data_IF_204916892284
#
_entry.id   IF_204916892284
#
_cell.length_a   1.000
_cell.length_b   1.000
_cell.length_c   1.000
_cell.angle_alpha   90.00
_cell.angle_beta   90.00
_cell.angle_gamma   90.00
#
_symmetry.space_group_name_H-M   'P 1'
#
loop_
_entity.id
_entity.type
_entity.pdbx_description
1 polymer ?
#
# COMPACT_ATOMS: atom_id res chain seq x y z
N UNK A 1 -25.69 -38.37 20.59
CA UNK A 1 -25.96 -37.55 21.78
C UNK A 1 -25.27 -36.27 21.63
N UNK A 2 -27.27 -35.49 22.18
CA UNK A 2 -27.92 -34.36 21.67
C UNK A 2 -26.70 -33.72 23.30
N UNK A 3 -26.24 -32.33 23.13
CA UNK A 3 -26.19 -31.59 24.37
C UNK A 3 -26.74 -30.34 24.11
N UNK A 4 -28.03 -29.43 23.95
CA UNK A 4 -28.24 -28.34 23.91
C UNK A 4 -27.91 -27.65 25.38
N UNK A 5 -27.06 -26.80 25.51
CA UNK A 5 -26.89 -25.84 26.35
C UNK A 5 -28.15 -24.33 25.78
N UNK A 6 -28.90 -24.09 26.86
CA UNK A 6 -29.77 -22.81 26.64
C UNK A 6 -29.15 -21.98 27.43
N UNK A 7 -28.69 -20.87 28.22
CA UNK A 7 -28.55 -19.69 28.79
C UNK A 7 -29.43 -19.19 29.03
N UNK A 8 -29.78 -18.55 29.52
CA UNK A 8 -31.36 -18.55 29.95
C UNK A 8 -31.15 -16.63 30.24
N UNK A 9 -32.02 -16.12 30.00
CA UNK A 9 -32.16 -14.49 30.78
C UNK A 9 -32.66 -14.43 31.53
N UNK A 10 -32.41 -13.71 33.16
CA UNK A 10 -33.31 -12.82 33.79
C UNK A 10 -32.14 -12.66 34.94
N UNK A 11 -32.55 -10.81 35.00
CA UNK A 11 -32.32 -10.07 36.35
C UNK A 11 -31.35 -10.20 37.36
N UNK A 12 -31.22 -9.01 37.37
CA UNK A 12 -30.78 -8.81 38.87
C UNK A 12 -31.30 -6.84 38.84
N UNK A 13 -32.29 -6.84 39.57
CA UNK A 13 -32.53 -5.40 39.49
C UNK A 13 -32.42 -5.27 41.30
N UNK A 14 -31.99 -4.04 42.04
CA UNK A 14 -32.00 -3.45 43.15
C UNK A 14 -30.81 -3.43 44.30
N UNK A 15 -30.25 -2.49 44.73
CA UNK A 15 -31.01 -1.50 46.01
C UNK A 15 -30.13 -0.11 45.88
N UNK A 16 -31.18 0.61 46.68
CA UNK A 16 -31.04 1.94 46.88
C UNK A 16 -30.77 2.04 47.84
N UNK A 17 -29.46 2.58 48.43
CA UNK A 17 -29.01 3.48 49.88
C UNK A 17 -28.45 4.72 49.67
N UNK A 18 -29.58 5.62 50.07
CA UNK A 18 -29.04 7.37 50.27
C UNK A 18 -28.71 7.44 51.88
N UNK A 19 -27.11 8.37 51.62
CA UNK A 19 -27.11 9.09 52.69
C UNK A 19 -26.35 10.52 52.28
N UNK A 20 -27.42 11.51 53.06
CA UNK A 20 -27.12 13.04 52.84
C UNK A 20 -25.84 13.62 53.76
N UNK A 21 -25.10 14.30 53.10
CA UNK A 21 -24.02 14.94 54.02
C UNK A 21 -23.55 16.13 53.27
N UNK A 22 -24.26 17.28 53.63
CA UNK A 22 -23.88 18.89 53.23
C UNK A 22 -22.77 19.77 53.13
N UNK A 23 -22.40 20.29 52.30
CA UNK A 23 -21.77 21.58 51.74
C UNK A 23 -20.47 21.87 51.98
N UNK A 24 -19.67 22.52 51.61
CA UNK A 24 -19.74 24.43 51.35
C UNK A 24 -19.12 24.29 49.81
N UNK A 25 -19.37 25.30 49.01
CA UNK A 25 -19.25 26.16 48.40
C UNK A 25 -16.96 26.36 48.11
N UNK A 26 -16.97 26.65 46.85
CA UNK A 26 -16.68 27.97 46.26
C UNK A 26 -15.68 27.78 44.63
N UNK A 27 -15.74 28.46 43.93
CA UNK A 27 -14.52 28.91 42.87
C UNK A 27 -15.09 28.45 41.60
N UNK A 28 -15.67 29.29 40.77
CA UNK A 28 -15.39 29.55 39.40
C UNK A 28 -14.62 28.52 38.43
N UNK A 29 -15.15 28.23 37.18
CA UNK A 29 -14.33 28.11 36.14
C UNK A 29 -14.61 27.24 35.02
N UNK A 30 -15.22 27.40 34.45
CA UNK A 30 -15.46 26.68 33.01
C UNK A 30 -14.61 25.75 32.28
N UNK A 31 -15.50 25.43 31.74
CA UNK A 31 -15.31 24.71 30.47
C UNK A 31 -15.03 23.20 30.09
N UNK A 32 -16.18 22.34 29.30
CA UNK A 32 -15.85 21.23 28.49
C UNK A 32 -14.40 20.81 27.86
N UNK A 33 -14.46 19.60 28.43
CA UNK A 33 -13.35 19.13 27.68
C UNK A 33 -13.74 18.07 26.84
N UNK A 34 -13.82 19.08 25.47
CA UNK A 34 -14.10 18.02 24.25
C UNK A 34 -12.75 17.19 23.97
N UNK A 35 -12.52 15.82 24.04
CA UNK A 35 -11.41 15.13 24.18
C UNK A 35 -11.03 15.27 22.49
N UNK A 36 -10.70 16.32 21.62
CA UNK A 36 -9.91 16.21 20.67
C UNK A 36 -8.66 15.64 20.59
N UNK A 37 -8.37 14.33 20.25
CA UNK A 37 -6.71 13.92 19.99
C UNK A 37 -5.92 15.26 19.57
N UNK A 38 -5.27 15.98 20.02
CA UNK A 38 -4.89 17.04 19.66
C UNK A 38 -3.23 15.97 19.31
N UNK A 39 -2.79 15.78 17.96
CA UNK A 39 -1.56 15.46 17.67
C UNK A 39 -0.61 16.16 17.42
N UNK A 40 0.11 16.31 18.83
CA UNK A 40 1.37 16.64 19.24
C UNK A 40 2.18 17.28 17.52
N UNK A 41 2.33 17.83 16.96
CA UNK A 41 3.04 18.61 16.49
C UNK A 41 5.02 18.45 16.95
N UNK A 42 5.32 17.60 16.32
CA UNK A 42 7.08 17.85 17.01
C UNK A 42 7.21 18.84 16.39
N UNK A 43 7.65 20.31 17.32
CA UNK A 43 7.81 21.71 16.56
C UNK A 43 9.17 21.75 16.13
N UNK A 44 9.67 20.77 16.16
CA UNK A 44 11.22 20.69 15.60
C UNK A 44 11.83 20.09 14.53
N UNK A 45 10.91 19.10 13.96
CA UNK A 45 11.09 18.44 12.47
C UNK A 45 10.30 19.42 11.48
N UNK A 46 9.44 20.31 11.83
CA UNK A 46 8.62 20.34 10.65
C UNK A 46 7.84 19.82 9.97
N UNK A 47 7.21 18.48 10.57
CA UNK A 47 6.43 17.74 10.55
C UNK A 47 5.69 16.81 11.61
N UNK A 48 4.36 16.23 11.41
CA UNK A 48 3.66 15.52 12.27
C UNK A 48 3.80 13.98 12.20
N UNK A 49 4.03 13.25 13.01
CA UNK A 49 3.73 11.67 13.17
C UNK A 49 1.97 11.12 13.61
N UNK A 50 1.81 10.09 13.09
CA UNK A 50 0.88 9.07 14.12
C UNK A 50 1.45 8.90 15.38
N UNK A 51 2.68 8.60 15.19
CA UNK A 51 3.16 8.35 16.56
C UNK A 51 4.38 8.52 17.08
N UNK A 52 5.01 9.18 17.89
CA UNK A 52 6.49 10.28 17.85
C UNK A 52 7.40 8.93 17.88
N UNK A 53 8.56 9.45 17.36
CA UNK A 53 9.90 8.83 16.62
C UNK A 53 9.55 7.72 15.89
N UNK A 54 8.47 7.35 15.52
CA UNK A 54 8.00 6.23 14.38
C UNK A 54 7.70 6.99 13.18
N UNK A 55 8.04 6.33 12.02
CA UNK A 55 7.25 6.77 10.92
C UNK A 55 6.16 5.33 10.34
N UNK A 56 5.07 5.43 10.63
CA UNK A 56 3.83 4.25 10.20
C UNK A 56 3.51 4.10 9.01
N UNK A 57 3.86 2.82 8.36
CA UNK A 57 3.59 2.65 6.53
C UNK A 57 2.93 1.87 6.76
N UNK A 58 2.00 2.28 5.47
CA UNK A 58 0.78 1.67 5.09
C UNK A 58 0.98 0.90 3.52
N UNK A 59 0.63 -0.46 3.53
CA UNK A 59 1.37 -1.50 2.03
C UNK A 59 0.09 -2.40 2.14
N UNK A 60 0.11 -2.98 1.11
CA UNK A 60 -0.72 -3.91 0.61
C UNK A 60 0.45 -5.40 0.74
N UNK A 61 1.62 -5.00 0.79
CA UNK A 61 2.86 -5.95 1.10
C UNK A 61 2.18 -7.29 -0.35
N UNK A 62 1.80 -7.12 -1.36
CA UNK A 62 1.52 -8.00 -2.42
C UNK A 62 2.18 -8.50 -3.10
N UNK A 63 3.39 -7.67 -3.63
CA UNK A 63 4.06 -6.92 -4.84
C UNK A 63 5.37 -7.37 -5.03
N UNK A 64 5.77 -8.82 -4.81
CA UNK A 64 7.64 -9.41 -4.79
C UNK A 64 8.01 -8.32 -6.02
N UNK A 65 9.50 -8.30 -5.97
CA UNK A 65 10.30 -8.06 -4.95
C UNK A 65 10.52 -6.56 -4.04
N UNK A 66 9.67 -5.74 -4.44
CA UNK A 66 9.06 -4.63 -4.04
C UNK A 66 8.54 -4.99 -2.41
N UNK A 67 7.45 -5.34 -2.19
CA UNK A 67 6.89 -5.18 -0.78
C UNK A 67 6.29 -6.76 -1.16
N UNK A 68 6.18 -7.19 0.33
CA UNK A 68 5.61 -8.65 0.09
C UNK A 68 5.68 -9.19 1.77
N UNK A 69 4.99 -9.94 1.90
CA UNK A 69 5.27 -10.74 3.13
C UNK A 69 5.87 -12.56 3.20
N UNK A 70 6.90 -12.13 3.81
CA UNK A 70 7.63 -13.81 3.85
C UNK A 70 7.88 -14.00 5.57
N UNK A 71 7.39 -15.25 5.87
CA UNK A 71 7.63 -15.54 7.65
C UNK A 71 6.69 -14.77 8.13
N UNK A 72 5.68 -13.85 8.00
CA UNK A 72 5.09 -13.05 8.74
C UNK A 72 5.56 -11.96 9.03
N UNK A 73 6.71 -11.53 8.11
CA UNK A 73 7.27 -10.08 8.15
C UNK A 73 7.09 -9.28 6.96
N UNK A 74 6.84 -7.94 6.67
CA UNK A 74 7.01 -7.65 5.61
C UNK A 74 8.46 -7.47 5.25
N UNK A 75 8.82 -7.87 3.79
CA UNK A 75 10.32 -7.82 3.08
C UNK A 75 9.95 -7.24 1.50
N UNK A 76 11.14 -7.27 1.01
CA UNK A 76 11.57 -5.86 -0.18
C UNK A 76 11.98 -5.12 -0.50
N UNK A 77 12.66 -4.86 -1.75
CA UNK A 77 12.89 -3.33 -1.91
C UNK A 77 12.22 -2.23 -0.73
N UNK A 78 11.26 -1.81 -1.03
CA UNK A 78 10.58 -1.00 -0.75
C UNK A 78 10.52 -1.09 1.23
N UNK A 79 9.94 -2.40 1.52
CA UNK A 79 10.83 -2.03 3.06
C UNK A 79 11.81 -1.85 3.38
N UNK A 80 12.80 -2.38 2.66
CA UNK A 80 14.11 -2.23 3.53
C UNK A 80 14.67 -0.19 2.88
N UNK A 81 14.20 -0.11 1.75
CA UNK A 81 13.95 1.86 1.21
C UNK A 81 13.85 2.02 2.54
N UNK A 82 12.56 1.90 2.94
CA UNK A 82 11.57 2.92 4.09
C UNK A 82 12.59 2.46 5.45
N UNK A 83 13.21 2.06 5.87
CA UNK A 83 14.00 1.36 7.19
C UNK A 83 14.74 2.32 6.98
N UNK A 84 15.56 2.01 5.71
CA UNK A 84 17.09 3.14 5.61
C UNK A 84 16.05 4.71 5.65
N UNK A 85 15.39 5.28 5.19
CA UNK A 85 14.53 6.47 5.13
C UNK A 85 14.88 6.71 6.84
N UNK A 86 14.05 6.09 7.33
CA UNK A 86 13.43 5.87 8.68
C UNK A 86 14.65 6.21 9.86
N UNK A 87 15.70 5.58 9.64
CA UNK A 87 16.88 5.57 9.83
C UNK A 87 17.77 7.07 9.83
N UNK A 88 17.86 7.86 8.53
CA UNK A 88 18.19 9.24 7.84
C UNK A 88 17.54 9.96 8.84
N UNK A 89 15.78 9.84 9.35
CA UNK A 89 15.34 10.88 9.76
C UNK A 89 15.41 10.61 11.42
N UNK A 90 15.81 9.36 11.93
CA UNK A 90 16.06 8.93 13.42
C UNK A 90 15.02 8.35 14.02
N UNK A 91 14.05 7.75 12.98
CA UNK A 91 12.64 7.05 13.20
C UNK A 91 13.05 5.99 13.04
N UNK A 92 12.25 4.97 13.84
CA UNK A 92 11.69 3.76 14.13
C UNK A 92 10.17 3.53 12.55
N UNK A 93 10.56 2.56 12.02
CA UNK A 93 10.01 2.31 10.49
C UNK A 93 9.19 1.36 10.93
N UNK A 94 7.69 1.58 11.13
CA UNK A 94 6.56 0.14 11.37
C UNK A 94 5.29 0.31 10.65
N UNK A 95 5.32 -0.85 10.44
CA UNK A 95 4.64 -1.40 9.12
C UNK A 95 3.12 -1.91 9.58
N UNK A 96 1.59 -0.96 8.92
CA UNK A 96 0.50 -1.72 9.49
C UNK A 96 0.37 -3.61 8.90
N UNK A 97 -0.55 -3.93 9.19
CA UNK A 97 -1.13 -5.14 8.28
C UNK A 97 -1.63 -4.81 7.54
N UNK A 98 -0.83 -5.49 6.22
CA UNK A 98 -1.44 -5.57 5.04
C UNK A 98 -2.61 -5.19 4.61
N UNK A 99 -3.07 -4.32 3.52
CA UNK A 99 -4.30 -3.98 3.05
C UNK A 99 -4.34 -4.06 1.94
N UNK A 100 -5.93 -3.75 1.30
CA UNK A 100 -6.01 -3.24 0.18
C UNK A 100 -5.46 -2.11 -0.51
N UNK A 101 -4.60 -2.25 -1.62
CA UNK A 101 -4.28 -1.32 -2.43
C UNK A 101 -4.55 -0.06 -2.42
N UNK A 102 -6.14 -0.18 -3.32
CA UNK A 102 -6.77 1.14 -3.30
C UNK A 102 -7.42 1.77 -2.26
N UNK A 103 -7.30 1.03 -0.95
CA UNK A 103 -7.69 1.74 0.41
C UNK A 103 -6.25 2.56 1.03
N UNK A 104 -5.21 2.33 0.27
CA UNK A 104 -4.16 3.34 1.05
C UNK A 104 -4.02 4.84 0.86
N UNK A 105 -4.46 5.23 -0.52
CA UNK A 105 -4.81 6.30 -0.59
C UNK A 105 -5.99 7.27 0.02
N UNK A 106 -6.49 6.55 0.42
CA UNK A 106 -7.74 6.86 1.65
C UNK A 106 -7.03 7.35 2.89
N UNK A 107 -6.80 6.04 3.26
CA UNK A 107 -6.41 6.00 4.19
C UNK A 107 -5.64 6.91 4.86
N UNK A 108 -4.08 7.31 3.81
CA UNK A 108 -3.47 8.54 4.50
C UNK A 108 -3.60 9.86 4.17
N UNK A 109 -5.38 10.09 3.10
CA UNK A 109 -5.80 11.34 3.18
C UNK A 109 -6.58 11.47 4.81
N UNK A 110 -7.24 10.11 5.16
CA UNK A 110 -7.45 10.56 6.44
C UNK A 110 -7.04 11.25 7.31
N UNK A 111 -5.85 10.55 7.49
CA UNK A 111 -5.07 10.53 8.29
C UNK A 111 -4.93 9.84 10.03
N UNK A 112 -4.04 10.06 10.70
CA UNK A 112 -4.11 9.31 11.70
C UNK A 112 -3.97 7.84 12.05
N UNK A 113 -3.62 7.04 11.62
CA UNK A 113 -3.48 5.25 11.08
C UNK A 113 -2.22 5.09 10.60
N UNK A 114 -1.44 5.74 9.43
CA UNK A 114 -0.53 5.83 9.13
C UNK A 114 0.85 7.30 8.61
N UNK A 115 1.39 7.34 8.57
CA UNK A 115 2.22 8.59 8.21
C UNK A 115 2.01 8.55 6.22
N UNK A 116 2.64 7.21 6.07
CA UNK A 116 3.25 7.12 4.63
C UNK A 116 2.16 6.41 3.92
N UNK A 117 1.92 5.71 2.64
CA UNK A 117 1.57 4.91 1.67
C UNK A 117 2.96 4.11 0.78
N UNK A 118 3.37 3.12 0.76
CA UNK A 118 4.27 2.69 0.11
C UNK A 118 4.22 0.99 -0.29
N UNK A 119 3.74 1.13 -1.77
CA UNK A 119 3.37 -0.22 -2.47
C UNK A 119 3.47 0.43 -3.80
N UNK A 120 4.09 0.51 -4.65
CA UNK A 120 5.04 0.58 -5.91
C UNK A 120 3.47 1.59 -6.57
N UNK A 121 3.88 2.76 -5.19
CA UNK A 121 2.43 3.69 -6.18
C UNK A 121 3.31 5.01 -7.21
N UNK A 122 2.81 4.48 -8.40
CA UNK A 122 3.00 5.09 -9.51
C UNK A 122 2.60 6.74 -9.37
N UNK A 123 3.52 7.39 -9.35
CA UNK A 123 3.08 9.01 -9.46
C UNK A 123 2.17 9.44 -10.84
N UNK A 124 0.82 9.57 -10.80
CA UNK A 124 -0.08 10.42 -11.57
C UNK A 124 -0.63 12.00 -11.27
N UNK A 125 -0.97 12.54 -12.16
CA UNK A 125 -1.73 13.67 -11.89
C UNK A 125 -2.88 13.10 -11.15
N UNK A 126 -3.52 12.36 -11.70
CA UNK A 126 -4.90 12.04 -10.84
C UNK A 126 -4.90 11.95 -9.40
N UNK A 127 -3.72 11.18 -9.26
CA UNK A 127 -3.64 10.81 -7.89
C UNK A 127 -2.48 12.15 -6.91
N UNK A 128 -2.11 12.70 -7.67
CA UNK A 128 -1.42 14.10 -7.29
C UNK A 128 -2.82 15.20 -6.88
N UNK A 129 -4.06 14.83 -7.60
CA UNK A 129 -5.13 15.97 -6.98
C UNK A 129 -5.44 15.78 -5.26
N UNK A 130 -5.60 14.13 -4.98
CA UNK A 130 -5.63 13.77 -3.56
C UNK A 130 -4.60 13.74 -2.71
N UNK A 131 -3.60 13.78 -3.15
CA UNK A 131 -2.65 13.25 -1.95
C UNK A 131 -1.23 13.45 -2.61
N UNK A 132 0.13 13.93 -1.57
CA UNK A 132 1.07 14.57 -1.92
C UNK A 132 2.57 13.43 -2.08
N UNK A 133 3.31 13.41 -3.17
CA UNK A 133 4.45 12.29 -3.28
C UNK A 133 5.51 12.92 -2.98
N UNK A 134 6.47 12.20 -2.87
CA UNK A 134 8.05 12.23 -2.66
C UNK A 134 8.30 12.66 -4.76
N UNK A 135 9.81 12.55 -4.43
CA UNK A 135 10.57 12.56 -5.04
C UNK A 135 10.44 10.99 -5.82
N UNK A 136 10.80 10.53 -7.30
CA UNK A 136 10.81 9.35 -7.26
C UNK A 136 11.85 8.26 -7.05
N UNK A 137 11.66 7.29 -7.03
CA UNK A 137 12.62 6.06 -6.34
C UNK A 137 13.46 5.35 -7.18
N UNK A 138 11.55 4.80 -8.27
CA UNK A 138 12.14 3.74 -9.09
C UNK A 138 11.12 3.76 -10.53
N UNK A 139 11.93 3.64 -11.72
CA UNK A 139 11.60 4.05 -12.54
C UNK A 139 10.71 2.38 -13.42
N UNK A 140 9.14 2.91 -13.51
CA UNK A 140 8.45 1.39 -14.14
C UNK A 140 8.02 1.72 -15.22
N UNK A 141 7.36 0.49 -15.78
CA UNK A 141 6.47 0.44 -16.96
C UNK A 141 5.72 -0.56 -17.36
N UNK A 142 4.52 -0.95 -17.68
CA UNK A 142 3.41 -1.81 -17.71
C UNK A 142 3.76 -3.73 -18.26
N UNK A 143 3.71 -4.27 -17.64
CA UNK A 143 3.49 -5.44 -18.54
C UNK A 143 2.21 -6.83 -18.46
N UNK A 144 2.03 -7.23 -19.68
CA UNK A 144 1.08 -8.33 -19.71
C UNK A 144 1.53 -9.57 -19.41
N UNK A 145 1.18 -10.70 -18.64
CA UNK A 145 1.88 -11.86 -18.39
C UNK A 145 0.52 -12.62 -19.14
N UNK A 146 0.85 -13.83 -20.15
CA UNK A 146 0.05 -14.97 -20.56
C UNK A 146 0.71 -16.21 -20.12
N UNK A 147 -0.04 -16.80 -20.24
CA UNK A 147 0.86 -18.96 -20.33
C UNK A 147 1.46 -18.85 -21.38
N UNK A 148 2.94 -19.60 -21.18
CA UNK A 148 4.17 -19.91 -22.18
C UNK A 148 3.28 -20.21 -23.42
N UNK A 149 3.52 -20.29 -24.71
CA UNK A 149 2.98 -20.94 -25.74
C UNK A 149 1.57 -20.73 -25.90
N UNK A 150 0.98 -19.26 -25.15
CA UNK A 150 -0.42 -19.12 -25.52
C UNK A 150 -0.94 -18.63 -26.70
N UNK A 151 -1.89 -19.04 -27.34
CA UNK A 151 -2.41 -18.05 -28.37
C UNK A 151 -2.60 -16.88 -28.81
N UNK A 152 -3.10 -16.49 -28.12
CA UNK A 152 -3.21 -14.67 -27.52
C UNK A 152 -2.04 -14.40 -27.11
N UNK A 153 -1.53 -13.48 -27.49
CA UNK A 153 -0.48 -12.62 -26.77
C UNK A 153 0.44 -11.55 -27.07
N UNK A 154 -0.58 -11.29 -27.99
CA UNK A 154 -0.65 -9.50 -27.82
C UNK A 154 -1.68 -8.73 -28.02
N UNK A 155 -1.82 -7.13 -27.96
CA UNK A 155 -2.72 -6.95 -27.72
C UNK A 155 -4.01 -6.79 -28.59
N UNK A 156 -3.66 -7.02 -29.48
CA UNK A 156 -5.02 -7.22 -30.79
C UNK A 156 -5.84 -8.50 -30.09
N UNK A 157 -5.22 -9.04 -30.12
CA UNK A 157 -5.79 -11.00 -29.85
C UNK A 157 -6.12 -10.61 -28.26
N UNK A 158 -5.80 -10.16 -27.23
CA UNK A 158 -6.41 -10.28 -25.88
C UNK A 158 -7.50 -9.11 -26.04
N UNK A 159 -7.68 -8.34 -26.81
CA UNK A 159 -8.66 -7.38 -26.71
C UNK A 159 -10.21 -8.20 -27.88
N UNK A 160 -10.35 -9.00 -27.01
CA UNK A 160 -11.75 -10.08 -27.56
C UNK A 160 -12.90 -9.79 -26.50
N UNK A 161 -14.38 -10.52 -26.73
CA UNK A 161 -15.08 -10.27 -25.69
C UNK A 161 -15.35 -11.43 -24.93
N UNK A 162 -14.64 -12.78 -25.65
CA UNK A 162 -14.48 -13.95 -24.93
C UNK A 162 -13.42 -14.12 -23.67
N UNK A 163 -12.50 -12.56 -24.05
CA UNK A 163 -11.50 -12.58 -23.11
C UNK A 163 -11.00 -12.24 -21.53
N UNK A 164 -10.58 -12.50 -20.72
CA UNK A 164 -10.95 -12.08 -19.56
C UNK A 164 -9.12 -11.94 -18.76
N UNK A 165 -9.10 -10.19 -18.66
CA UNK A 165 -7.85 -9.96 -18.11
C UNK A 165 -7.82 -9.99 -16.55
N UNK A 166 -7.44 -10.19 -16.20
CA UNK A 166 -7.09 -10.29 -14.27
C UNK A 166 -5.84 -8.74 -14.00
N UNK A 167 -6.46 -7.74 -13.44
CA UNK A 167 -5.68 -7.05 -12.77
C UNK A 167 -5.84 -6.42 -11.14
N UNK A 168 -4.99 -5.73 -10.64
CA UNK A 168 -5.20 -5.32 -9.27
C UNK A 168 -6.18 -4.21 -9.16
N UNK A 169 -6.71 -4.29 -8.38
CA UNK A 169 -7.64 -3.10 -8.27
C UNK A 169 -7.06 -1.64 -7.81
N UNK A 170 -7.67 -0.70 -8.64
CA UNK A 170 -7.28 0.81 -8.63
C UNK A 170 -5.42 0.63 -9.13
N UNK A 171 -4.95 0.00 -9.76
CA UNK A 171 -3.78 0.20 -10.56
C UNK A 171 -3.84 1.20 -11.81
N UNK A 172 -2.62 1.48 -12.11
CA UNK A 172 -2.72 1.85 -13.69
C UNK A 172 -2.35 1.06 -14.39
N UNK A 173 -1.85 -0.46 -14.20
CA UNK A 173 -2.37 -1.39 -14.98
C UNK A 173 -3.73 -2.11 -15.27
N UNK A 174 -4.57 -1.84 -14.31
CA UNK A 174 -6.12 -1.97 -14.85
C UNK A 174 -6.63 -1.11 -15.18
N UNK A 175 -6.38 0.53 -15.18
CA UNK A 175 -6.48 1.83 -15.72
C UNK A 175 -5.88 1.15 -17.53
N UNK A 176 -4.68 0.28 -17.44
CA UNK A 176 -4.36 0.58 -18.79
C UNK A 176 -5.17 -0.49 -19.89
N UNK A 177 -5.51 -2.04 -18.55
CA UNK A 177 -6.18 -2.35 -19.86
C UNK A 177 -7.73 -2.44 -20.33
N UNK A 178 -8.48 -1.74 -19.08
CA UNK A 178 -10.14 -0.88 -19.47
C UNK A 178 -9.56 -0.01 -21.00
N UNK A 179 -8.34 1.03 -20.80
CA UNK A 179 -8.39 1.64 -21.93
C UNK A 179 -7.73 1.32 -23.40
N UNK A 180 -7.45 0.21 -23.08
CA UNK A 180 -6.42 -0.13 -24.28
C UNK A 180 -7.26 -1.57 -24.78
N UNK A 181 -7.81 -2.43 -23.67
CA UNK A 181 -8.76 -4.20 -24.24
C UNK A 181 -9.74 -3.26 -23.76
N UNK A 182 -10.85 -2.57 -24.42
CA UNK A 182 -12.08 -2.59 -24.49
C UNK A 182 -12.99 -3.29 -24.46
N UNK A 183 -12.66 -4.41 -25.24
CA UNK A 183 -13.51 -5.33 -25.44
C UNK A 183 -13.49 -6.88 -25.07
N UNK A 184 -12.41 -6.75 -24.25
CA UNK A 184 -12.23 -7.95 -22.63
C UNK A 184 -12.87 -7.31 -21.65
N UNK A 185 -12.81 -8.49 -20.56
CA UNK A 185 -13.16 -8.75 -19.39
C UNK A 185 -12.94 -8.26 -18.58
N UNK A 186 -12.73 -6.95 -18.10
CA UNK A 186 -11.31 -6.44 -16.59
C UNK A 186 -11.59 -7.31 -15.49
N UNK A 187 -11.10 -8.09 -15.25
CA UNK A 187 -11.43 -8.40 -13.84
C UNK A 187 -10.54 -8.00 -12.43
N UNK A 188 -11.00 -7.39 -11.84
CA UNK A 188 -10.13 -6.82 -10.29
C UNK A 188 -10.49 -7.79 -9.16
N UNK A 189 -9.24 -7.51 -8.92
CA UNK A 189 -8.29 -8.38 -7.55
C UNK A 189 -7.83 -7.67 -6.84
N UNK A 190 -7.67 -8.78 -5.69
CA UNK A 190 -6.86 -7.62 -4.45
C UNK A 190 -5.46 -7.54 -4.72
N UNK A 191 -4.52 -8.66 -5.39
CA UNK A 191 -3.30 -8.81 -5.80
C UNK A 191 -2.69 -9.15 -6.81
N UNK A 192 -1.38 -9.04 -7.37
CA UNK A 192 -1.35 -9.38 -8.85
C UNK A 192 -0.76 -11.02 -8.69
N UNK A 193 -0.38 -11.60 -7.54
CA UNK A 193 -0.31 -13.00 -7.49
C UNK A 193 -1.09 -13.39 -7.89
N UNK A 194 -2.72 -13.20 -7.08
CA UNK A 194 -4.06 -14.46 -7.55
C UNK A 194 -4.07 -13.63 -9.17
N UNK A 195 -3.66 -12.66 -10.02
CA UNK A 195 -3.93 -12.43 -11.35
C UNK A 195 -2.95 -13.19 -12.04
N UNK A 196 -1.84 -13.37 -11.93
CA UNK A 196 -1.17 -14.22 -12.66
C UNK A 196 -1.20 -15.83 -12.03
N UNK A 197 -1.97 -16.13 -10.54
CA UNK A 197 -2.37 -17.64 -10.57
C UNK A 197 -3.29 -18.16 -11.57
N UNK A 198 -4.33 -17.03 -11.52
CA UNK A 198 -5.14 -17.24 -12.36
C UNK A 198 -5.01 -17.78 -13.80
N UNK A 199 -3.98 -16.93 -14.73
CA UNK A 199 -3.45 -17.16 -15.80
C UNK A 199 -2.69 -18.08 -16.08
N UNK A 200 -2.28 -19.08 -14.92
CA UNK A 200 -1.37 -20.30 -14.76
C UNK A 200 -1.99 -21.21 -14.59
N UNK A 201 -3.57 -21.02 -13.42
CA UNK A 201 -4.69 -22.01 -14.28
C UNK A 201 -5.73 -22.43 -15.15
N UNK A 202 -5.35 -21.12 -16.41
CA UNK A 202 -6.03 -21.31 -17.22
C UNK A 202 -7.48 -20.18 -16.85
N UNK A 203 -7.75 -19.82 -15.80
CA UNK A 203 -8.97 -18.96 -15.36
C UNK A 203 -8.94 -17.99 -16.17
N UNK A 204 -7.79 -16.92 -16.33
CA UNK A 204 -8.00 -15.66 -16.97
C UNK A 204 -6.73 -15.96 -18.27
N UNK A 205 -7.14 -15.43 -19.74
CA UNK A 205 -5.97 -15.06 -20.58
C UNK A 205 -4.72 -14.61 -20.24
N UNK A 206 -4.60 -13.30 -19.88
CA UNK A 206 -3.89 -12.82 -19.35
C UNK A 206 -4.06 -11.79 -17.74
N UNK A 207 -3.00 -11.54 -17.22
CA UNK A 207 -2.89 -10.52 -16.50
C UNK A 207 -2.22 -9.09 -16.66
N UNK A 208 -2.45 -8.03 -15.75
CA UNK A 208 -1.25 -6.87 -16.31
C UNK A 208 -1.29 -5.97 -14.82
N UNK A 209 0.16 -5.72 -14.57
CA UNK A 209 0.55 -5.72 -13.65
C UNK A 209 1.69 -4.97 -14.17
N UNK A 210 2.65 -3.70 -13.22
CA UNK A 210 3.47 -3.56 -13.39
C UNK A 210 4.55 -4.39 -14.11
N UNK A 211 5.43 -3.84 -14.53
CA UNK A 211 6.60 -4.94 -15.41
C UNK A 211 7.80 -5.57 -14.49
N UNK A 212 8.29 -5.29 -13.86
CA UNK A 212 9.40 -5.15 -12.91
C UNK A 212 8.64 -6.55 -11.70
N UNK A 213 7.47 -6.51 -11.05
CA UNK A 213 6.36 -7.35 -10.80
C UNK A 213 6.31 -8.42 -11.46
N UNK A 214 5.61 -8.57 -12.38
CA UNK A 214 5.63 -9.28 -13.83
C UNK A 214 6.58 -10.23 -14.20
N UNK A 215 7.75 -9.30 -13.96
CA UNK A 215 9.44 -10.19 -14.53
C UNK A 215 9.39 -11.05 -13.24
N UNK A 216 9.27 -10.25 -12.05
CA UNK A 216 10.18 -11.57 -11.17
C UNK A 216 9.24 -12.64 -10.82
N UNK A 217 7.38 -12.34 -10.95
CA UNK A 217 6.64 -13.84 -10.53
C UNK A 217 6.64 -14.61 -11.47
N UNK A 218 7.23 -14.22 -13.04
CA UNK A 218 7.48 -15.27 -14.04
C UNK A 218 8.55 -15.98 -13.71
N UNK A 219 10.00 -15.35 -13.52
CA UNK A 219 10.95 -15.94 -12.94
C UNK A 219 10.86 -16.64 -11.79
N UNK A 220 10.54 -16.60 -10.47
CA UNK A 220 10.67 -17.20 -9.91
C UNK A 220 9.32 -18.20 -9.61
N UNK A 221 8.27 -17.80 -9.82
CA UNK A 221 7.37 -18.72 -9.46
C UNK A 221 6.37 -19.05 -10.37
N UNK A 222 5.96 -18.55 -11.31
CA UNK A 222 5.19 -18.99 -11.92
C UNK A 222 5.97 -19.37 -13.60
N UNK A 223 7.04 -20.12 -13.77
CA UNK A 223 7.89 -19.95 -14.51
C UNK A 223 7.13 -20.95 -16.15
N UNK A 224 5.79 -21.27 -15.81
CA UNK A 224 5.13 -21.58 -16.92
C UNK A 224 4.23 -20.36 -17.41
N UNK A 225 4.41 -19.54 -16.65
CA UNK A 225 3.77 -18.54 -17.53
C UNK A 225 4.94 -17.34 -17.92
N UNK A 226 4.55 -15.76 -18.87
CA UNK A 226 5.68 -15.41 -19.54
C UNK A 226 4.97 -13.55 -19.60
N UNK A 227 5.75 -13.16 -19.59
CA UNK A 227 5.58 -11.57 -20.07
C UNK A 227 5.67 -11.64 -21.59
N UNK A 228 4.29 -11.60 -22.13
CA UNK A 228 4.03 -11.15 -23.25
C UNK A 228 3.96 -9.89 -24.16
N UNK A 229 3.86 -8.99 -23.41
CA UNK A 229 3.63 -7.27 -23.81
C UNK A 229 4.60 -6.81 -22.28
N UNK A 230 5.23 -6.16 -22.99
CA UNK A 230 6.20 -4.74 -22.45
C UNK A 230 5.51 -3.74 -23.03
N UNK A 231 5.12 -2.60 -21.78
CA UNK A 231 4.46 -1.27 -22.52
C UNK A 231 5.71 -0.41 -21.81
N UNK A 232 6.08 0.75 -22.68
CA UNK A 232 6.97 1.64 -21.89
C UNK A 232 6.18 2.40 -21.67
N UNK A 233 5.41 2.75 -20.49
CA UNK A 233 4.46 3.54 -20.24
C UNK A 233 5.23 4.59 -19.43
N UNK A 234 6.47 4.81 -19.02
CA UNK A 234 7.15 5.65 -18.39
C UNK A 234 7.31 5.96 -17.19
N UNK A 235 6.49 5.13 -16.50
CA UNK A 235 5.93 5.15 -14.57
C UNK A 235 7.32 5.77 -13.82
N UNK A 236 6.73 5.97 -12.57
CA UNK A 236 7.75 6.32 -11.53
C UNK A 236 6.87 6.11 -10.59
N UNK A 237 7.60 5.58 -9.59
CA UNK A 237 7.69 5.45 -8.09
C UNK A 237 7.45 6.42 -7.34
N UNK A 238 6.89 6.67 -6.22
CA UNK A 238 6.67 8.05 -5.25
C UNK A 238 6.18 6.91 -3.86
N UNK A 239 6.36 7.47 -2.65
CA UNK A 239 5.85 7.56 -1.40
C UNK A 239 4.68 8.31 -1.31
N UNK A 240 3.33 7.73 -0.72
CA UNK A 240 2.34 8.35 -0.43
C UNK A 240 2.54 8.63 0.46
N UNK A 241 2.31 10.66 0.54
CA UNK A 241 2.31 11.48 2.01
C UNK A 241 0.75 12.38 1.77
N UNK A 242 0.48 12.77 3.30
CA UNK A 242 -0.75 13.80 3.54
C UNK A 242 -0.63 14.99 2.63
N UNK A 243 -1.12 15.77 1.85
CA UNK A 243 -0.95 16.82 1.72
C UNK A 243 -1.13 18.18 2.62
N UNK A 244 -2.08 17.41 4.16
CA UNK A 244 -1.42 18.30 5.45
C UNK A 244 0.03 18.13 6.18
N UNK A 245 0.48 17.28 5.51
CA UNK A 245 2.15 16.62 6.07
C UNK A 245 3.52 16.92 5.11
N UNK A 246 3.09 18.17 4.33
CA UNK A 246 4.33 18.32 3.08
C UNK A 246 5.43 18.38 3.68
N UNK A 247 6.00 18.66 5.09
CA UNK A 247 7.00 18.97 5.99
C UNK A 247 8.03 16.87 5.94
N UNK A 248 6.44 16.20 5.76
CA UNK A 248 7.22 14.74 6.08
C UNK A 248 7.47 14.24 4.67
N UNK A 249 6.95 15.15 3.49
CA UNK A 249 6.95 14.77 1.76
C UNK A 249 8.94 15.55 1.90
N UNK A 250 9.56 16.73 2.64
CA UNK A 250 10.70 17.22 2.58
C UNK A 250 11.58 16.52 3.09
N UNK A 251 10.94 16.19 4.45
CA UNK A 251 12.19 15.42 5.35
C UNK A 251 12.88 13.54 4.29
N UNK A 252 11.60 13.18 3.75
CA UNK A 252 11.70 12.38 2.80
C UNK A 252 12.47 12.27 1.95
N UNK A 253 11.78 13.00 0.99
CA UNK A 253 13.02 13.87 -0.71
C UNK A 253 14.37 14.08 0.27
N UNK A 254 14.59 14.29 1.15
CA UNK A 254 15.85 14.85 1.50
C UNK A 254 17.16 13.66 2.29
N UNK A 255 15.66 12.39 2.75
CA UNK A 255 16.59 11.07 3.03
C UNK A 255 17.38 9.99 1.78
N UNK A 256 15.79 10.49 0.97
CA UNK A 256 16.19 10.00 -0.51
C UNK A 256 16.97 10.21 -1.28
N UNK A 257 17.77 11.55 -1.15
CA UNK A 257 19.00 12.54 -1.98
C UNK A 257 19.86 11.80 -1.27
N UNK A 258 19.91 11.40 -0.12
CA UNK A 258 20.82 10.83 0.93
C UNK A 258 21.22 9.96 0.77
N UNK A 259 20.52 8.66 0.47
CA UNK A 259 20.48 7.89 -0.06
C UNK A 259 20.45 7.07 -1.12
N UNK A 260 20.47 8.35 -2.25
CA UNK A 260 21.05 7.89 -3.42
C UNK A 260 22.39 8.44 -3.79
N UNK A 261 22.71 9.27 -3.19
CA UNK A 261 24.24 9.96 -3.22
C UNK A 261 25.14 9.01 -2.64
N UNK A 262 25.06 8.30 -1.22
CA UNK A 262 26.12 7.46 -0.61
C UNK A 262 25.59 6.19 -1.43
N UNK A 263 24.68 5.89 -2.29
CA UNK A 263 25.00 4.70 -3.26
C UNK A 263 23.94 3.42 -2.48
N UNK A 264 23.25 3.93 -1.43
CA UNK A 264 22.37 2.54 -0.64
C UNK A 264 21.28 2.36 -0.91
N UNK A 265 20.57 3.65 -2.43
CA UNK A 265 19.37 2.84 -2.87
C UNK A 265 20.21 1.97 -4.12
N UNK A 266 20.90 2.24 -4.56
CA UNK A 266 21.69 0.98 -5.54
C UNK A 266 22.14 0.15 -4.84
N UNK A 267 22.51 -0.50 -3.96
CA UNK A 267 22.98 -1.39 -3.44
C UNK A 267 21.34 -2.28 -3.33
N UNK A 268 20.73 -1.53 -2.84
CA UNK A 268 18.96 -2.06 -2.31
C UNK A 268 18.85 -3.09 -3.81
N UNK A 269 18.51 -2.03 -4.72
CA UNK A 269 18.32 -2.18 -6.39
C UNK A 269 19.31 -3.65 -7.16
N UNK A 270 20.24 -3.72 -6.43
CA UNK A 270 21.80 -4.85 -6.71
C UNK A 270 21.02 -6.12 -5.57
N UNK A 271 20.67 -5.97 -4.84
CA UNK A 271 20.15 -6.85 -3.89
C UNK A 271 18.99 -7.74 -3.99
N UNK A 272 18.00 -7.18 -4.41
CA UNK A 272 16.59 -7.05 -5.01
C UNK A 272 16.20 -7.64 -6.43
N UNK A 273 16.76 -7.15 -6.98
CA UNK A 273 16.36 -6.93 -8.54
C UNK A 273 18.05 -7.90 -9.83
N UNK A 274 18.69 -7.45 -8.98
CA UNK A 274 20.44 -8.47 -9.32
C UNK A 274 21.14 -7.39 -10.43
N UNK A 275 20.57 -6.23 -10.76
CA UNK A 275 20.75 -5.25 -11.19
C UNK A 275 20.38 -3.43 -10.61
N UNK A 276 21.39 -2.76 -10.99
CA UNK A 276 20.54 -1.30 -11.28
C UNK A 276 19.12 -1.16 -11.98
N UNK A 277 17.96 -0.16 -11.70
CA UNK A 277 16.74 -0.74 -12.21
C UNK A 277 16.16 0.97 -12.71
#
# INVERSE_FOLDING_TARGET
>A
MNFNVMLDRRNFFGIIGAAAGTAVLAGCGGTSAGSSADAKKDDASGYSLVQPGKIIVASDLANPPFDFVENNEPKGFEVDLMKKVAEKLGLECEYLPAMKFDSIIPLIKQGGKADVGVSNFTITDERKQEIDFTDPYVDSNQGVVTKAGAERADADSLNAEDVTIACQAGTTGEAWAQENLPKATIKSLDDPVAAVTGVQTGLYAAAAADLPVMKYLCSNSFTDCQVSIEIPTGEQYGIVVSKDNAGLTEAINSALAELEDDGSIKELEIEWFGSEI
#
